data_IF_687837187970
#
_entry.id   IF_687837187970
#
_cell.length_a   1.000
_cell.length_b   1.000
_cell.length_c   1.000
_cell.angle_alpha   90.00
_cell.angle_beta   90.00
_cell.angle_gamma   90.00
#
_symmetry.space_group_name_H-M   'P 1'
#
loop_
_entity.id
_entity.type
_entity.pdbx_description
1 polymer ?
#
# COMPACT_ATOMS: atom_id res chain seq x y z
N UNK A 1 6.69 5.16 8.13
CA UNK A 1 6.55 3.37 8.46
C UNK A 1 5.38 2.79 8.91
N UNK A 2 4.89 1.87 8.52
CA UNK A 2 3.43 1.21 8.75
C UNK A 2 3.43 0.38 9.45
N UNK A 3 2.65 -0.21 10.63
CA UNK A 3 2.69 -1.74 11.51
C UNK A 3 3.65 -0.98 12.35
N UNK A 4 3.45 -0.42 13.28
CA UNK A 4 4.52 0.37 14.25
C UNK A 4 3.84 -0.31 15.66
N UNK A 5 2.49 -0.83 15.29
CA UNK A 5 2.45 -1.03 16.90
C UNK A 5 2.17 -2.79 17.01
N UNK A 6 2.48 -3.25 17.78
CA UNK A 6 2.18 -5.01 17.36
C UNK A 6 0.44 -5.13 17.65
N UNK A 7 -0.36 -5.66 16.64
CA UNK A 7 -1.61 -6.35 16.76
C UNK A 7 -1.85 -7.67 18.04
N UNK A 8 -3.58 -7.03 18.42
CA UNK A 8 -3.49 -8.35 19.63
C UNK A 8 -3.87 -9.57 19.16
N UNK A 9 -4.30 -9.66 17.84
CA UNK A 9 -4.57 -10.91 17.44
C UNK A 9 -4.21 -11.05 15.83
N UNK A 10 -4.15 -11.86 15.76
CA UNK A 10 -4.16 -12.31 13.98
C UNK A 10 -4.90 -11.47 13.29
N UNK A 11 -6.40 -11.52 13.40
CA UNK A 11 -7.42 -10.50 12.59
C UNK A 11 -7.36 -9.05 12.36
N UNK A 12 -6.59 -8.71 13.80
CA UNK A 12 -5.97 -7.43 13.82
C UNK A 12 -5.12 -7.12 12.98
N UNK A 13 -3.69 -8.29 13.17
CA UNK A 13 -2.73 -8.23 12.04
C UNK A 13 -3.21 -7.82 10.89
N UNK A 14 -4.15 -9.14 10.39
CA UNK A 14 -4.41 -9.10 9.01
C UNK A 14 -4.97 -7.79 8.79
N UNK A 15 -5.80 -7.09 9.01
CA UNK A 15 -6.26 -5.78 8.71
C UNK A 15 -5.79 -4.83 9.02
N UNK A 16 -4.41 -4.46 10.33
CA UNK A 16 -3.81 -3.53 9.19
C UNK A 16 -2.20 -3.94 8.47
N UNK A 17 -1.99 -5.00 7.97
CA UNK A 17 -1.26 -5.79 6.77
C UNK A 17 -1.76 -5.15 5.53
N UNK A 18 -3.46 -5.18 5.13
CA UNK A 18 -4.43 -4.98 4.50
C UNK A 18 -4.20 -3.52 4.54
N UNK A 19 -4.59 -2.22 5.17
CA UNK A 19 -4.46 -0.94 5.55
C UNK A 19 -3.05 -0.84 5.10
N UNK A 20 -1.89 -1.01 5.25
CA UNK A 20 -0.31 -1.04 4.95
C UNK A 20 -0.07 -0.74 3.44
N UNK A 21 -0.65 -2.15 3.01
CA UNK A 21 -0.42 -2.37 1.52
C UNK A 21 -1.35 -1.45 0.76
N UNK A 22 -2.70 -1.81 0.91
CA UNK A 22 -3.65 -0.08 0.18
C UNK A 22 -3.05 1.37 0.62
N UNK A 23 -2.41 1.90 1.94
CA UNK A 23 -1.76 2.90 1.87
C UNK A 23 -0.38 3.15 1.00
N UNK A 24 0.46 2.26 0.89
CA UNK A 24 1.58 1.85 0.41
C UNK A 24 1.13 2.09 -1.15
N UNK A 25 -0.22 1.60 -1.76
CA UNK A 25 -0.18 1.21 -3.09
C UNK A 25 -0.37 2.86 -3.70
N UNK A 26 -1.44 3.49 -2.59
CA UNK A 26 -2.10 4.65 -3.08
C UNK A 26 -1.19 5.98 -2.89
N UNK A 27 -0.13 6.03 -1.93
CA UNK A 27 0.48 6.72 -1.93
C UNK A 27 2.35 6.67 -2.30
N UNK A 28 2.87 5.55 -2.36
CA UNK A 28 4.09 5.49 -2.78
C UNK A 28 4.40 6.18 -3.94
N UNK A 29 5.04 7.15 -3.96
CA UNK A 29 5.72 7.86 -5.39
C UNK A 29 6.76 6.93 -6.10
N UNK A 30 6.14 6.43 -7.33
CA UNK A 30 7.61 5.75 -7.89
C UNK A 30 8.47 7.12 -8.70
N UNK A 31 9.32 7.25 -8.09
CA UNK A 31 10.18 8.04 -8.68
C UNK A 31 10.72 7.90 -10.07
N UNK A 32 10.74 6.58 -10.59
CA UNK A 32 11.51 5.98 -11.83
C UNK A 32 10.14 6.37 -12.78
N UNK A 33 8.84 6.57 -12.33
CA UNK A 33 7.49 6.46 -13.12
C UNK A 33 7.33 7.62 -12.77
N UNK A 34 8.01 8.42 -13.49
CA UNK A 34 7.19 10.11 -13.19
C UNK A 34 6.07 10.71 -11.81
N UNK A 35 6.80 10.08 -10.71
CA UNK A 35 5.85 10.21 -9.59
C UNK A 35 4.69 9.05 -9.23
N UNK A 36 4.57 8.31 -10.44
CA UNK A 36 3.45 7.72 -10.23
C UNK A 36 3.40 6.44 -9.10
N UNK A 37 1.76 6.38 -8.80
CA UNK A 37 1.48 5.51 -7.66
C UNK A 37 1.56 4.16 -8.19
N UNK A 38 2.13 3.02 -7.36
CA UNK A 38 1.67 1.58 -7.80
C UNK A 38 0.36 1.51 -8.60
N UNK A 39 -1.10 1.98 -7.82
CA UNK A 39 -2.04 2.28 -8.50
C UNK A 39 -2.13 2.37 -9.57
N UNK A 40 -1.36 3.77 -9.86
CA UNK A 40 -1.74 4.70 -11.18
C UNK A 40 -0.90 3.64 -12.36
N UNK A 41 -0.21 2.90 -11.78
CA UNK A 41 0.93 2.42 -12.66
C UNK A 41 -0.48 1.13 -13.28
N UNK A 42 -0.54 0.50 -12.08
CA UNK A 42 -1.48 -0.92 -12.42
C UNK A 42 -2.54 -0.46 -13.58
N UNK A 43 -3.29 0.62 -12.69
CA UNK A 43 -4.46 1.21 -13.80
C UNK A 43 -4.18 1.18 -15.07
N UNK A 44 -2.91 1.57 -15.40
CA UNK A 44 -2.71 1.91 -16.50
C UNK A 44 -2.25 0.65 -17.89
N UNK A 45 -2.18 -0.35 -17.20
CA UNK A 45 -2.08 -1.60 -17.30
C UNK A 45 -3.20 -2.49 -18.52
N UNK A 46 -4.43 -2.30 -17.64
CA UNK A 46 -5.74 -2.56 -17.66
C UNK A 46 -6.58 -2.17 -18.49
N UNK A 47 -6.45 -0.09 -19.06
CA UNK A 47 -7.01 -0.06 -19.74
C UNK A 47 -6.57 0.39 -21.08
#
# INVERSE_FOLDING_TARGET
>A
EYLLIKPRDLEEARKMVAESVDIYNQRRPHTALKYKTPDEVHQAFYA
#
